data_IF_881945935115
#
_entry.id   IF_881945935115
#
_cell.length_a   1.000
_cell.length_b   1.000
_cell.length_c   1.000
_cell.angle_alpha   90.00
_cell.angle_beta   90.00
_cell.angle_gamma   90.00
#
_symmetry.space_group_name_H-M   'P 1'
#
loop_
_entity.id
_entity.type
_entity.pdbx_description
1 polymer ?
#
# COMPACT_ATOMS: atom_id res chain seq x y z
N UNK A 1 70.11 16.92 -26.89
CA UNK A 1 69.40 16.12 -27.88
C UNK A 1 67.71 16.84 -27.06
N UNK A 2 67.45 17.79 -28.27
CA UNK A 2 65.51 18.12 -27.99
C UNK A 2 64.65 17.69 -26.87
N UNK A 3 64.37 18.95 -26.64
CA UNK A 3 63.13 19.23 -26.90
C UNK A 3 62.68 20.12 -28.17
N UNK A 4 61.51 20.52 -28.32
CA UNK A 4 60.26 20.99 -27.56
C UNK A 4 58.88 20.77 -28.42
N UNK A 5 57.82 21.11 -27.79
CA UNK A 5 56.49 21.68 -28.66
C UNK A 5 55.12 20.74 -28.25
N UNK A 6 53.87 21.84 -27.82
CA UNK A 6 53.24 23.00 -27.56
C UNK A 6 52.10 23.03 -27.42
N UNK A 7 51.57 24.20 -26.49
CA UNK A 7 50.05 24.26 -26.64
C UNK A 7 49.42 24.92 -27.47
N UNK A 8 47.87 24.99 -27.51
CA UNK A 8 47.06 25.80 -26.59
C UNK A 8 45.88 24.90 -26.43
N UNK A 9 45.41 25.88 -25.14
CA UNK A 9 44.86 27.10 -24.56
C UNK A 9 43.56 28.00 -25.66
N UNK A 10 42.31 27.57 -24.98
CA UNK A 10 40.87 28.77 -25.90
C UNK A 10 40.16 28.96 -24.90
N UNK A 11 40.49 30.39 -24.28
CA UNK A 11 39.02 30.93 -23.21
C UNK A 11 37.66 31.36 -24.17
N UNK A 12 36.99 31.94 -24.03
CA UNK A 12 36.14 32.70 -24.23
C UNK A 12 34.26 31.86 -24.48
N UNK A 13 33.18 32.12 -23.99
CA UNK A 13 33.13 33.35 -23.85
C UNK A 13 32.14 33.39 -24.99
N UNK A 14 30.87 33.29 -25.27
CA UNK A 14 29.77 34.32 -24.41
C UNK A 14 28.05 33.99 -25.65
N UNK A 15 27.31 34.41 -24.95
CA UNK A 15 25.93 35.12 -24.79
C UNK A 15 24.74 34.60 -24.23
N UNK A 16 23.38 34.56 -24.15
CA UNK A 16 22.89 36.08 -24.04
C UNK A 16 21.82 35.23 -22.92
N UNK A 17 21.76 36.43 -22.21
CA UNK A 17 20.47 37.23 -21.54
C UNK A 17 19.52 36.22 -21.29
N UNK A 18 18.96 36.45 -19.60
CA UNK A 18 18.75 37.92 -18.97
C UNK A 18 17.45 38.53 -19.28
N UNK A 19 16.77 37.90 -18.07
CA UNK A 19 15.07 38.54 -17.77
C UNK A 19 15.39 38.49 -16.08
N UNK A 20 15.87 39.33 -15.26
CA UNK A 20 15.24 40.33 -14.36
C UNK A 20 13.42 40.04 -14.08
N UNK A 21 13.32 40.04 -12.82
CA UNK A 21 13.47 41.09 -12.27
C UNK A 21 12.66 40.41 -10.67
N UNK A 22 13.60 40.75 -9.39
CA UNK A 22 13.41 40.92 -7.86
C UNK A 22 12.22 41.81 -7.53
N UNK A 23 11.48 41.18 -6.95
CA UNK A 23 10.56 42.83 -5.93
C UNK A 23 10.44 42.26 -4.43
N UNK A 24 11.83 42.42 -3.20
CA UNK A 24 11.77 42.08 -2.16
C UNK A 24 10.40 43.45 -1.83
N UNK A 25 9.74 43.34 -0.79
CA UNK A 25 9.48 44.74 0.28
C UNK A 25 9.71 43.70 1.34
N UNK A 26 10.32 44.41 2.57
CA UNK A 26 10.07 44.79 3.88
C UNK A 26 9.89 46.03 4.39
N UNK A 27 8.82 46.29 5.22
CA UNK A 27 8.66 46.98 6.35
C UNK A 27 7.60 47.14 7.17
N UNK A 28 7.51 47.25 8.41
CA UNK A 28 6.29 47.49 9.08
C UNK A 28 5.52 48.19 9.79
N UNK A 29 4.35 48.50 10.71
CA UNK A 29 4.11 49.14 11.36
C UNK A 29 2.55 49.67 11.09
N UNK A 30 1.64 49.47 12.32
CA UNK A 30 1.06 50.83 13.41
C UNK A 30 -0.62 51.16 13.03
N UNK A 31 -1.04 50.64 14.26
CA UNK A 31 -2.20 51.29 14.67
C UNK A 31 -3.50 52.36 13.75
N UNK A 32 -4.71 51.72 13.50
CA UNK A 32 -6.05 52.09 14.72
C UNK A 32 -7.05 51.85 14.48
N UNK A 33 -7.91 51.80 15.83
CA UNK A 33 -9.51 51.48 15.42
C UNK A 33 -10.17 52.80 15.27
N UNK A 34 -11.27 52.92 15.08
CA UNK A 34 -12.56 53.58 15.60
C UNK A 34 -13.97 53.17 14.63
N UNK A 35 -14.61 53.10 15.67
CA UNK A 35 -16.23 52.38 15.85
C UNK A 35 -17.69 52.23 15.03
N UNK A 36 -18.51 51.90 15.23
CA UNK A 36 -19.59 51.47 14.25
C UNK A 36 -21.26 52.55 14.25
N UNK A 37 -21.32 52.26 13.11
CA UNK A 37 -23.18 51.98 12.52
C UNK A 37 -23.67 53.18 11.92
N UNK A 38 -24.69 53.25 11.43
CA UNK A 38 -25.49 52.31 11.22
C UNK A 38 -26.76 52.44 9.98
N UNK A 39 -27.22 51.20 9.68
CA UNK A 39 -28.70 50.84 8.77
C UNK A 39 -29.11 51.34 7.84
N UNK A 40 -29.04 50.64 6.99
CA UNK A 40 -29.92 50.67 5.55
C UNK A 40 -30.90 49.11 5.34
N UNK A 41 -32.24 49.24 5.59
CA UNK A 41 -32.98 48.44 5.55
C UNK A 41 -33.68 48.16 4.01
N UNK A 42 -33.61 46.63 3.35
CA UNK A 42 -34.97 46.07 2.16
C UNK A 42 -33.94 45.14 1.65
N UNK A 43 -33.94 44.03 1.32
CA UNK A 43 -35.14 43.21 0.73
C UNK A 43 -35.19 41.68 0.87
N UNK A 44 -36.10 41.30 1.03
CA UNK A 44 -36.15 39.60 1.24
C UNK A 44 -35.42 39.13 -0.69
N UNK A 45 -34.63 37.78 -0.08
CA UNK A 45 -34.54 37.35 -1.52
C UNK A 45 -35.33 36.03 -1.88
N UNK A 46 -35.79 35.94 -3.41
CA UNK A 46 -37.18 35.12 -2.99
C UNK A 46 -36.51 33.43 -2.84
N UNK A 47 -37.58 32.77 -1.88
CA UNK A 47 -37.70 31.28 -1.99
C UNK A 47 -36.58 30.16 -2.64
N UNK A 48 -35.57 29.97 -1.99
CA UNK A 48 -34.27 28.74 -2.60
C UNK A 48 -35.41 27.30 -2.50
N UNK A 49 -36.01 26.81 -3.70
CA UNK A 49 -36.12 25.27 -3.78
C UNK A 49 -35.05 24.58 -3.35
N UNK A 50 -35.16 24.13 -2.06
CA UNK A 50 -34.15 22.91 -2.12
C UNK A 50 -34.10 21.70 -3.01
N UNK A 51 -32.52 21.42 -3.78
CA UNK A 51 -32.34 21.14 -4.56
C UNK A 51 -31.27 20.11 -3.78
N UNK A 52 -31.15 19.19 -3.01
CA UNK A 52 -29.99 18.27 -2.68
C UNK A 52 -29.36 17.84 -3.90
N UNK A 53 -28.76 18.63 -4.25
CA UNK A 53 -27.23 18.68 -4.88
C UNK A 53 -25.72 17.79 -4.10
N UNK A 54 -26.46 16.57 -4.02
CA UNK A 54 -25.45 15.29 -3.68
C UNK A 54 -24.07 16.04 -4.71
N UNK A 55 -23.28 16.66 -4.65
CA UNK A 55 -22.20 17.26 -5.52
C UNK A 55 -20.95 16.30 -5.10
N UNK A 56 -21.20 14.95 -4.54
CA UNK A 56 -19.65 14.88 -4.47
C UNK A 56 -18.77 15.31 -4.75
N UNK A 57 -18.06 15.86 -4.27
CA UNK A 57 -16.90 17.16 -4.74
C UNK A 57 -15.62 15.58 -4.64
N UNK A 58 -14.93 16.28 -6.42
CA UNK A 58 -13.62 14.87 -6.23
C UNK A 58 -12.31 15.17 -5.18
N UNK A 59 -12.20 16.70 -4.46
CA UNK A 59 -11.71 17.00 -3.52
C UNK A 59 -12.14 16.79 -2.14
N UNK A 60 -13.49 16.29 -1.31
CA UNK A 60 -13.41 16.25 -0.10
C UNK A 60 -12.68 14.33 -0.30
N UNK A 61 -13.23 13.69 -1.73
CA UNK A 61 -12.40 11.96 -1.08
C UNK A 61 -10.70 12.48 -1.21
N UNK A 62 -10.47 12.74 -2.22
CA UNK A 62 -8.86 13.10 -2.32
C UNK A 62 -8.25 13.93 -0.76
N UNK A 63 -9.65 14.71 0.01
CA UNK A 63 -8.92 14.85 1.58
C UNK A 63 -9.28 13.42 2.49
N UNK A 64 -9.73 12.53 2.04
CA UNK A 64 -10.60 11.52 3.03
C UNK A 64 -9.66 10.46 2.78
N UNK A 65 -9.19 10.55 2.04
CA UNK A 65 -8.04 9.34 1.19
C UNK A 65 -6.79 9.57 1.74
N UNK A 66 -6.91 11.48 1.63
CA UNK A 66 -4.89 11.32 2.07
C UNK A 66 -4.62 11.46 3.85
N UNK A 67 -6.06 11.74 4.39
CA UNK A 67 -6.24 11.28 5.85
C UNK A 67 -6.02 9.85 5.89
N UNK A 68 -6.17 8.82 5.44
CA UNK A 68 -6.60 7.71 5.56
C UNK A 68 -5.02 7.11 4.79
N UNK A 69 -4.44 7.75 4.05
CA UNK A 69 -3.34 7.13 3.41
C UNK A 69 -2.15 7.74 4.23
N UNK A 70 -2.28 8.85 5.14
CA UNK A 70 -1.16 8.67 5.87
C UNK A 70 -1.08 7.89 6.83
N UNK A 71 -0.27 6.93 5.96
CA UNK A 71 0.50 5.35 6.78
C UNK A 71 0.98 6.14 7.91
N UNK A 72 0.66 5.72 9.52
CA UNK A 72 1.46 6.03 10.38
C UNK A 72 2.67 5.57 10.21
N UNK A 73 3.63 5.52 11.01
CA UNK A 73 5.12 4.57 10.92
C UNK A 73 5.06 3.90 11.68
N UNK A 74 3.73 3.23 11.67
CA UNK A 74 3.15 1.97 12.09
C UNK A 74 2.76 0.81 11.32
N UNK A 75 2.98 -0.44 10.71
CA UNK A 75 2.89 -1.13 9.43
C UNK A 75 1.00 -1.76 9.83
N UNK A 76 1.08 -2.17 8.87
CA UNK A 76 -0.12 -2.80 9.54
C UNK A 76 -0.56 -4.03 9.95
N UNK A 77 -1.22 -4.66 11.04
CA UNK A 77 -1.19 -5.78 11.36
C UNK A 77 -1.72 -6.68 10.22
N UNK A 78 -1.41 -8.08 10.81
CA UNK A 78 -2.05 -8.80 9.88
C UNK A 78 -3.59 -9.06 9.54
N UNK A 79 -3.97 -8.71 10.40
CA UNK A 79 -5.45 -8.76 10.87
C UNK A 79 -6.24 -7.55 9.55
N UNK A 80 -5.64 -6.06 9.50
CA UNK A 80 -6.00 -5.03 8.61
C UNK A 80 -5.60 -5.20 6.80
N UNK A 81 -4.72 -6.90 6.80
CA UNK A 81 -4.56 -7.68 5.29
C UNK A 81 -5.83 -7.73 4.68
N UNK A 82 -6.92 -8.81 5.89
CA UNK A 82 -7.86 -9.44 5.83
C UNK A 82 -9.48 -8.88 6.04
N UNK A 83 -9.42 -7.88 6.05
CA UNK A 83 -11.01 -6.60 5.74
C UNK A 83 -10.03 -5.75 4.28
N UNK A 84 -11.07 -5.77 3.76
CA UNK A 84 -11.17 -5.63 2.18
C UNK A 84 -11.62 -4.14 2.42
N UNK A 85 -10.75 -3.53 1.27
CA UNK A 85 -11.03 -1.90 0.94
C UNK A 85 -12.73 -2.28 0.04
N UNK A 86 -13.37 -1.02 0.36
CA UNK A 86 -14.55 -0.81 -0.62
C UNK A 86 -14.32 -0.51 -1.99
N UNK A 87 -14.62 -1.06 -2.56
CA UNK A 87 -14.26 -1.14 -4.36
C UNK A 87 -14.61 0.46 -4.85
N UNK A 88 -15.37 1.05 -4.34
CA UNK A 88 -14.97 2.80 -4.68
C UNK A 88 -13.41 3.36 -4.14
N UNK A 89 -12.78 3.00 -2.80
CA UNK A 89 -11.25 3.29 -2.60
C UNK A 89 -10.53 2.43 -3.20
N UNK A 90 -10.39 1.54 -3.68
CA UNK A 90 -9.68 0.56 -5.12
C UNK A 90 -9.64 1.60 -6.58
N UNK A 91 -10.79 1.91 -6.85
CA UNK A 91 -11.09 2.29 -8.19
C UNK A 91 -10.36 3.53 -8.18
N UNK A 92 -10.57 4.99 -6.99
CA UNK A 92 -9.24 5.96 -6.68
C UNK A 92 -7.98 5.48 -7.23
N UNK A 93 -8.01 4.30 -6.05
CA UNK A 93 -6.33 4.32 -6.27
C UNK A 93 -5.57 3.69 -7.71
N UNK A 94 -6.39 3.08 -8.67
CA UNK A 94 -6.74 2.91 -9.71
C UNK A 94 -6.39 3.90 -11.09
N UNK A 95 -7.55 4.65 -10.80
CA UNK A 95 -7.34 5.98 -11.41
C UNK A 95 -6.42 6.43 -11.44
N UNK A 96 -5.82 7.10 -10.00
CA UNK A 96 -4.74 7.70 -10.12
C UNK A 96 -3.12 7.01 -10.36
N UNK A 97 -2.70 6.11 -9.95
CA UNK A 97 -1.97 4.76 -10.87
C UNK A 97 -2.07 4.77 -12.25
N UNK A 98 -3.50 5.15 -12.70
CA UNK A 98 -3.14 5.23 -14.24
C UNK A 98 -3.41 6.24 -14.76
N UNK A 99 -3.65 7.63 -14.14
CA UNK A 99 -2.87 8.55 -14.59
C UNK A 99 -1.65 8.90 -14.38
N UNK A 100 -0.91 8.83 -13.50
CA UNK A 100 0.47 9.05 -13.41
C UNK A 100 1.49 8.32 -14.11
N UNK A 101 0.76 6.88 -14.39
CA UNK A 101 1.22 6.09 -16.08
C UNK A 101 1.44 6.77 -16.90
N UNK A 102 0.08 7.44 -17.29
CA UNK A 102 0.42 8.41 -18.78
C UNK A 102 1.05 9.40 -18.65
N UNK A 103 1.22 9.41 -17.57
CA UNK A 103 2.34 11.15 -17.69
C UNK A 103 3.61 10.38 -17.48
N UNK A 104 3.89 8.98 -17.39
CA UNK A 104 5.00 8.28 -17.44
C UNK A 104 5.74 8.67 -15.85
N UNK A 105 4.88 9.42 -15.33
CA UNK A 105 5.76 9.73 -13.66
C UNK A 105 4.97 9.41 -12.49
N UNK A 106 5.24 7.85 -12.62
CA UNK A 106 4.56 6.91 -11.42
C UNK A 106 5.29 7.44 -9.90
N UNK A 107 4.90 7.46 -9.32
CA UNK A 107 5.37 7.87 -7.57
C UNK A 107 5.35 6.69 -6.95
N UNK A 108 6.55 6.20 -6.93
CA UNK A 108 6.44 4.54 -5.76
C UNK A 108 5.73 4.92 -4.95
N UNK A 109 4.73 5.49 -3.95
CA UNK A 109 4.38 5.94 -3.18
C UNK A 109 2.75 5.79 -4.07
N UNK A 110 2.73 5.90 -4.73
CA UNK A 110 1.03 6.10 -5.79
C UNK A 110 1.10 4.64 -6.16
N UNK A 111 2.02 4.16 -6.60
CA UNK A 111 2.37 2.45 -7.01
C UNK A 111 1.90 1.49 -5.99
N UNK A 112 2.52 2.16 -4.19
CA UNK A 112 2.45 1.05 -3.01
C UNK A 112 1.30 1.04 -2.69
N UNK A 113 0.91 2.46 -2.81
CA UNK A 113 -0.75 2.02 -2.17
C UNK A 113 -1.99 1.20 -3.60
N UNK A 114 -1.25 1.49 -4.76
CA UNK A 114 -2.39 1.21 -5.06
C UNK A 114 -2.24 -0.72 -5.64
N UNK A 115 -0.56 -1.31 -4.88
CA UNK A 115 -0.08 -2.44 -5.18
C UNK A 115 -1.14 -3.09 -3.57
N UNK A 116 -1.08 -2.29 -2.59
CA UNK A 116 -1.53 -2.82 -1.18
C UNK A 116 -3.26 -2.82 -1.51
N UNK A 117 -3.37 -1.85 -2.06
CA UNK A 117 -5.45 -2.07 -2.21
C UNK A 117 -6.11 -3.19 -3.37
N UNK A 118 -4.68 -3.33 -4.35
CA UNK A 118 -4.82 -4.80 -4.95
C UNK A 118 -4.36 -6.19 -4.19
N UNK A 119 -3.98 -6.00 -3.13
CA UNK A 119 -3.84 -7.13 -2.35
C UNK A 119 -4.59 -7.64 -1.45
N UNK A 120 -5.60 -6.00 -1.05
CA UNK A 120 -6.40 -6.04 0.17
C UNK A 120 -8.13 -7.12 -0.45
N UNK A 121 -7.94 -6.56 -2.16
CA UNK A 121 -8.61 -7.42 -2.77
C UNK A 121 -9.29 -8.66 -2.99
N UNK A 122 -10.57 -9.39 -2.76
CA UNK A 122 -10.87 -10.79 -2.79
C UNK A 122 -10.71 -11.16 -3.78
N UNK A 123 -10.06 -10.83 -5.13
CA UNK A 123 -10.01 -11.28 -6.27
C UNK A 123 -8.35 -11.72 -6.61
N UNK A 124 -8.43 -13.36 -6.68
CA UNK A 124 -6.85 -14.03 -6.78
C UNK A 124 -6.40 -12.72 -7.50
N UNK A 125 -6.39 -12.57 -8.99
CA UNK A 125 -6.05 -11.86 -10.18
C UNK A 125 -5.42 -10.57 -9.44
N UNK A 126 -6.67 -9.62 -8.65
CA UNK A 126 -5.59 -8.58 -8.26
C UNK A 126 -4.47 -8.86 -7.12
N UNK A 127 -4.85 -9.72 -6.12
CA UNK A 127 -3.73 -9.89 -5.25
C UNK A 127 -2.08 -10.46 -5.90
N UNK A 128 -2.26 -11.15 -6.99
CA UNK A 128 -1.12 -11.57 -7.76
C UNK A 128 -0.25 -10.58 -8.47
N UNK A 129 -1.39 -9.45 -8.95
CA UNK A 129 -0.97 -8.23 -9.25
C UNK A 129 -0.25 -7.28 -8.00
N UNK A 130 -1.18 -7.37 -7.18
CA UNK A 130 -0.66 -6.32 -6.26
C UNK A 130 0.88 -7.23 -5.39
N UNK A 131 0.79 -7.98 -5.23
CA UNK A 131 2.28 -8.85 -4.99
C UNK A 131 3.14 -8.89 -6.41
N UNK A 132 2.61 -8.66 -7.55
CA UNK A 132 4.11 -8.48 -8.70
C UNK A 132 4.28 -7.23 -8.41
N UNK A 133 3.57 -5.72 -7.95
CA UNK A 133 3.65 -4.57 -8.01
C UNK A 133 4.53 -4.16 -6.34
N UNK A 134 4.33 -4.98 -5.40
CA UNK A 134 5.05 -4.96 -4.17
C UNK A 134 6.70 -5.22 -4.43
N UNK A 135 7.04 -5.96 -5.40
CA UNK A 135 8.34 -6.91 -5.69
C UNK A 135 8.90 -5.89 -6.20
N UNK A 136 8.41 -5.15 -7.54
CA UNK A 136 8.89 -4.42 -8.68
C UNK A 136 9.31 -2.97 -7.20
N UNK A 137 8.85 -2.43 -6.61
CA UNK A 137 9.29 -1.21 -5.36
C UNK A 137 10.05 -1.71 -4.53
N UNK A 138 10.11 -3.15 -3.86
CA UNK A 138 10.95 -4.08 -3.15
C UNK A 138 12.68 -3.91 -4.08
N UNK A 139 12.41 -3.88 -5.27
CA UNK A 139 13.82 -3.97 -6.38
C UNK A 139 14.20 -2.81 -6.74
N UNK A 140 13.16 -1.81 -6.67
CA UNK A 140 13.49 -0.45 -7.37
C UNK A 140 14.06 0.90 -6.13
N UNK A 141 13.40 0.50 -5.03
CA UNK A 141 13.55 1.34 -4.47
C UNK A 141 14.20 0.55 -2.60
N UNK A 142 15.56 0.95 -2.31
CA UNK A 142 16.19 0.07 -1.38
C UNK A 142 15.89 0.93 0.00
N UNK A 143 15.62 2.12 0.09
CA UNK A 143 15.06 2.50 1.14
C UNK A 143 14.49 2.13 1.80
N UNK A 144 13.23 1.87 0.97
CA UNK A 144 11.94 1.19 1.47
C UNK A 144 11.43 -0.08 1.40
N UNK A 145 13.12 -1.01 1.26
CA UNK A 145 12.67 -2.64 1.35
C UNK A 145 12.37 -2.89 2.39
N UNK A 146 12.60 -2.40 3.82
CA UNK A 146 11.94 -2.77 5.41
C UNK A 146 10.23 -3.12 5.36
N UNK A 147 9.70 -2.18 4.91
CA UNK A 147 8.44 -2.10 4.59
C UNK A 147 8.06 -2.71 4.04
N UNK A 148 8.65 -2.65 2.14
CA UNK A 148 8.15 -3.39 1.19
C UNK A 148 8.31 -5.21 1.83
N UNK A 149 8.82 -5.18 2.37
CA UNK A 149 9.50 -7.05 2.99
C UNK A 149 7.69 -7.58 3.90
N UNK A 150 7.68 -6.76 4.64
CA UNK A 150 6.40 -6.88 5.24
C UNK A 150 5.03 -7.20 4.54
N UNK A 151 4.79 -6.56 3.69
CA UNK A 151 3.60 -6.14 2.92
C UNK A 151 3.86 -7.64 1.77
N UNK A 152 4.96 -7.41 1.33
CA UNK A 152 5.06 -9.27 0.60
C UNK A 152 5.15 -9.96 1.30
N UNK A 153 5.07 -10.43 2.42
CA UNK A 153 4.77 -11.39 3.23
C UNK A 153 3.37 -11.74 4.21
N UNK A 154 1.97 -10.33 3.57
CA UNK A 154 1.34 -10.28 4.14
C UNK A 154 0.53 -10.67 2.54
N UNK A 155 0.93 -10.51 1.74
CA UNK A 155 0.47 -10.66 0.39
C UNK A 155 0.48 -12.18 -0.01
N UNK A 156 1.47 -12.79 0.47
CA UNK A 156 2.06 -14.03 0.46
C UNK A 156 0.65 -15.01 0.99
N UNK A 157 0.86 -14.60 2.62
CA UNK A 157 -0.05 -14.98 3.48
C UNK A 157 -1.55 -15.04 3.32
N UNK A 158 -2.09 -14.12 2.83
CA UNK A 158 -3.60 -13.99 2.27
C UNK A 158 -3.70 -14.60 1.16
N UNK A 159 -2.54 -15.06 0.32
CA UNK A 159 -2.88 -15.71 -0.73
C UNK A 159 -2.55 -17.10 -0.83
N UNK A 160 -2.29 -17.78 0.98
CA UNK A 160 -2.30 -19.23 0.91
C UNK A 160 -0.87 -19.48 0.49
N UNK A 161 -0.10 -18.74 0.16
CA UNK A 161 1.32 -18.68 -0.14
C UNK A 161 2.61 -19.26 1.40
N UNK A 162 2.24 -19.72 2.32
CA UNK A 162 3.13 -19.59 3.36
C UNK A 162 4.39 -20.06 3.37
N UNK A 163 5.11 -20.90 2.57
CA UNK A 163 6.22 -20.56 2.63
C UNK A 163 6.89 -19.42 2.14
N UNK A 164 6.55 -18.60 0.88
CA UNK A 164 7.00 -17.48 0.45
C UNK A 164 6.93 -16.69 1.39
N UNK A 165 5.85 -16.50 2.09
CA UNK A 165 4.93 -15.43 3.41
C UNK A 165 6.54 -15.72 4.41
N UNK A 166 6.26 -16.89 5.20
CA UNK A 166 7.35 -17.40 5.78
C UNK A 166 9.16 -16.60 5.88
N UNK A 167 9.50 -17.00 4.16
CA UNK A 167 10.69 -16.67 3.94
C UNK A 167 10.84 -14.94 4.28
N UNK A 168 10.21 -14.03 3.48
CA UNK A 168 10.11 -12.70 3.67
C UNK A 168 9.91 -12.13 4.94
N UNK A 169 9.25 -12.82 5.67
CA UNK A 169 8.69 -12.27 7.19
C UNK A 169 9.73 -12.50 7.95
N UNK A 170 10.50 -13.79 7.77
CA UNK A 170 12.12 -13.81 8.45
C UNK A 170 13.52 -13.43 8.03
N UNK A 171 13.43 -12.60 6.56
CA UNK A 171 14.28 -11.62 6.25
C UNK A 171 13.91 -9.94 6.91
N UNK A 172 12.39 -10.02 7.56
CA UNK A 172 12.51 -8.63 8.30
C UNK A 172 12.80 -9.04 9.69
N UNK A 173 12.85 -10.49 10.15
CA UNK A 173 13.15 -10.09 11.75
C UNK A 173 14.56 -10.91 11.67
N UNK A 174 15.57 -10.92 10.70
CA UNK A 174 16.91 -11.02 10.68
C UNK A 174 17.30 -9.64 10.94
N UNK A 175 16.66 -8.58 10.49
CA UNK A 175 17.28 -7.19 10.68
C UNK A 175 16.66 -6.63 11.57
N UNK A 176 15.23 -6.90 12.16
CA UNK A 176 14.92 -6.16 13.15
C UNK A 176 14.08 -7.47 13.67
N UNK A 177 14.83 -8.27 14.84
CA UNK A 177 13.71 -8.94 15.80
C UNK A 177 13.15 -8.55 16.73
N UNK A 178 13.31 -7.14 17.12
CA UNK A 178 12.09 -6.56 18.35
C UNK A 178 10.96 -6.28 18.13
N UNK A 179 10.79 -6.33 16.38
CA UNK A 179 9.71 -6.31 15.68
C UNK A 179 8.45 -6.74 15.84
N UNK A 180 7.32 -6.56 16.84
CA UNK A 180 6.37 -7.39 17.53
C UNK A 180 5.30 -7.84 16.38
N UNK A 181 5.05 -6.78 15.19
CA UNK A 181 4.18 -7.18 13.90
C UNK A 181 4.94 -8.15 13.57
N UNK A 182 5.75 -8.93 12.97
CA UNK A 182 6.74 -9.38 12.16
C UNK A 182 6.19 -10.76 12.89
N UNK A 183 6.74 -10.61 14.45
CA UNK A 183 6.65 -11.68 15.29
C UNK A 183 5.36 -12.52 15.10
N UNK A 184 4.45 -11.76 15.16
CA UNK A 184 2.65 -12.16 15.42
C UNK A 184 2.49 -12.44 13.92
N UNK A 185 3.20 -11.75 13.02
CA UNK A 185 2.93 -12.02 11.32
C UNK A 185 3.41 -14.12 11.63
N UNK A 186 4.56 -14.28 12.26
CA UNK A 186 5.45 -15.84 12.28
C UNK A 186 4.30 -16.57 12.59
N UNK A 187 4.23 -16.31 13.71
CA UNK A 187 3.34 -17.12 14.76
C UNK A 187 1.83 -17.40 13.79
N UNK A 188 1.66 -16.32 12.85
CA UNK A 188 -0.13 -16.81 12.42
C UNK A 188 0.77 -17.21 11.27
N UNK A 189 1.52 -17.26 10.53
CA UNK A 189 1.97 -18.09 9.68
C UNK A 189 2.08 -19.86 10.03
N UNK A 190 2.97 -19.87 11.47
CA UNK A 190 2.99 -21.04 11.61
C UNK A 190 2.03 -21.82 12.53
N UNK A 191 0.57 -21.48 13.04
CA UNK A 191 -0.53 -21.65 13.37
C UNK A 191 -1.16 -22.11 11.88
N UNK A 192 -0.91 -21.16 11.13
CA UNK A 192 -1.79 -21.57 9.75
C UNK A 192 -1.20 -22.88 8.76
N UNK A 193 -0.11 -23.01 8.65
CA UNK A 193 0.54 -24.66 8.22
C UNK A 193 0.31 -25.56 9.06
N UNK A 194 -0.03 -25.23 10.14
CA UNK A 194 0.22 -26.62 11.13
C UNK A 194 -1.40 -27.14 11.21
N UNK A 195 -2.27 -26.01 10.84
CA UNK A 195 -3.79 -26.46 11.17
C UNK A 195 -4.13 -27.32 9.45
N UNK A 196 -3.07 -27.10 8.22
CA UNK A 196 -3.55 -27.56 7.70
C UNK A 196 -2.55 -28.86 7.39
N UNK A 197 -2.09 -29.22 7.87
CA UNK A 197 -0.87 -30.08 8.50
C UNK A 197 -2.18 -31.00 9.29
N UNK A 198 -2.83 -30.63 10.24
CA UNK A 198 -3.70 -31.80 10.96
C UNK A 198 -4.89 -31.92 9.88
N UNK A 199 -5.53 -31.41 8.88
CA UNK A 199 -6.58 -31.72 8.64
C UNK A 199 -6.59 -32.36 7.29
N UNK A 200 -4.92 -32.65 7.04
CA UNK A 200 -4.57 -33.21 6.37
C UNK A 200 -4.17 -34.86 6.99
N UNK A 201 -3.85 -35.12 7.89
CA UNK A 201 -3.38 -35.87 9.02
C UNK A 201 -4.84 -36.71 9.51
N UNK A 202 -5.89 -35.82 9.70
CA UNK A 202 -7.35 -36.43 9.99
C UNK A 202 -8.02 -36.55 9.20
N UNK A 203 -7.46 -36.86 7.96
CA UNK A 203 -8.48 -37.44 6.29
C UNK A 203 -8.02 -38.72 6.57
N UNK A 204 -6.67 -38.72 6.36
CA UNK A 204 -5.64 -40.42 6.45
C UNK A 204 -6.14 -41.20 7.38
N UNK A 205 -5.85 -40.41 8.64
CA UNK A 205 -6.41 -41.28 9.63
C UNK A 205 -7.55 -41.56 9.96
N UNK A 206 -8.79 -41.10 9.57
CA UNK A 206 -9.97 -41.27 9.19
C UNK A 206 -10.58 -42.44 7.94
N UNK A 207 -9.85 -42.10 6.77
CA UNK A 207 -10.08 -43.75 6.58
C UNK A 207 -9.03 -44.38 6.83
N UNK A 208 -8.31 -44.57 7.17
CA UNK A 208 -7.43 -45.85 7.31
C UNK A 208 -8.34 -46.60 8.17
N UNK A 209 -8.67 -45.78 9.61
CA UNK A 209 -9.81 -46.17 10.68
C UNK A 209 -10.90 -47.05 9.82
N UNK A 210 -11.81 -46.76 9.21
CA UNK A 210 -12.87 -47.12 8.40
C UNK A 210 -12.47 -48.24 7.42
N UNK A 211 -11.73 -48.04 6.84
CA UNK A 211 -10.87 -49.49 6.23
C UNK A 211 -10.77 -50.64 6.43
N UNK A 212 -9.55 -50.40 8.01
CA UNK A 212 -9.66 -51.79 8.59
C UNK A 212 -10.61 -51.82 9.51
N UNK A 213 -11.56 -51.30 10.05
CA UNK A 213 -12.63 -51.67 10.49
C UNK A 213 -13.37 -52.50 9.95
N UNK A 214 -13.51 -51.56 8.62
CA UNK A 214 -14.75 -52.64 6.99
C UNK A 214 -14.41 -53.98 7.06
N UNK A 215 -12.73 -53.97 6.84
CA UNK A 215 -11.88 -55.18 6.47
C UNK A 215 -11.92 -56.01 7.77
N UNK A 216 -11.92 -55.81 9.35
CA UNK A 216 -12.23 -56.66 10.23
C UNK A 216 -13.18 -57.04 10.51
N UNK A 217 -14.66 -56.50 10.21
CA UNK A 217 -15.91 -56.74 10.00
C UNK A 217 -16.46 -57.81 8.88
N UNK A 218 -15.38 -57.51 7.68
CA UNK A 218 -15.84 -58.47 6.82
C UNK A 218 -15.15 -60.04 6.94
N UNK A 219 -13.78 -60.05 7.36
CA UNK A 219 -12.97 -60.90 8.00
C UNK A 219 -13.84 -62.16 9.13
N UNK A 220 -14.22 -60.84 10.01
CA UNK A 220 -14.88 -61.93 11.66
C UNK A 220 -16.20 -62.52 10.86
N UNK A 221 -17.13 -62.03 9.95
CA UNK A 221 -18.07 -62.62 9.36
C UNK A 221 -17.64 -63.91 8.46
N UNK A 222 -16.40 -63.86 7.80
CA UNK A 222 -16.46 -64.79 6.92
C UNK A 222 -15.94 -66.19 7.49
N UNK A 223 -15.57 -65.99 8.83
CA UNK A 223 -14.88 -67.04 9.87
C UNK A 223 -15.83 -67.78 10.23
N UNK A 224 -16.81 -67.10 10.58
CA UNK A 224 -18.23 -67.76 11.17
C UNK A 224 -19.28 -68.35 10.22
N UNK A 225 -18.45 -68.81 9.25
CA UNK A 225 -19.36 -69.50 8.52
C UNK A 225 -18.72 -71.02 8.25
#
# INVERSE_FOLDING_TARGET
MTCPRQVPRVRHQQVVEEVVVTEKAHFPGRLERTHPDPAVPRLPPPFRRHTPRSLIHPHALNLKINKRTKMPTELPYAADAEESLSFDELEVLRLQYQKELSQSHVTVQTKFNYAWGLVKSPMREHQVEGVRLLQEIYRAEPARRRECLYYLALGHYKMGNYEEARRFNALLLDKEPSNLQAQSLASLIDQRVTQEGYIGMAIVGGVAALSTLALATIIRRASRK
#
